data_IF_349922371656
#
_entry.id   IF_349922371656
#
_cell.length_a   1.000
_cell.length_b   1.000
_cell.length_c   1.000
_cell.angle_alpha   90.00
_cell.angle_beta   90.00
_cell.angle_gamma   90.00
#
_symmetry.space_group_name_H-M   'P 1'
#
loop_
_entity.id
_entity.type
_entity.pdbx_description
1 polymer ?
#
# COMPACT_ATOMS: atom_id res chain seq x y z
N UNK A 1 7.87 -40.00 -76.47
CA UNK A 1 8.47 -38.64 -77.51
C UNK A 1 7.96 -37.42 -77.20
N UNK A 2 7.93 -36.58 -76.64
CA UNK A 2 9.15 -35.24 -75.83
C UNK A 2 9.53 -35.31 -77.28
N UNK A 3 9.37 -33.64 -77.19
CA UNK A 3 9.42 -32.38 -76.60
C UNK A 3 8.65 -31.20 -76.80
N UNK A 4 8.54 -30.06 -75.46
CA UNK A 4 9.35 -28.98 -75.27
C UNK A 4 8.90 -27.97 -76.47
N UNK A 5 8.75 -26.12 -75.96
CA UNK A 5 8.78 -25.18 -76.32
C UNK A 5 7.02 -24.78 -76.37
N UNK A 6 6.67 -23.31 -75.03
CA UNK A 6 7.59 -22.44 -74.25
C UNK A 6 6.84 -22.21 -73.39
N UNK A 7 6.97 -22.20 -72.26
CA UNK A 7 6.59 -21.43 -70.69
C UNK A 7 6.69 -20.17 -71.12
N UNK A 8 5.72 -19.56 -71.47
CA UNK A 8 5.80 -17.70 -70.92
C UNK A 8 5.71 -18.14 -69.11
N UNK A 9 6.56 -17.94 -69.00
CA UNK A 9 6.65 -17.26 -67.33
C UNK A 9 6.01 -16.20 -66.90
N UNK A 10 4.71 -16.46 -66.79
CA UNK A 10 3.84 -15.44 -66.00
C UNK A 10 4.91 -14.78 -65.08
N UNK A 11 4.55 -13.32 -64.33
CA UNK A 11 5.69 -12.54 -63.51
C UNK A 11 4.47 -12.47 -62.36
N UNK A 12 5.00 -13.30 -61.54
CA UNK A 12 4.29 -13.14 -60.17
C UNK A 12 4.44 -11.43 -59.50
N UNK A 13 3.79 -10.66 -59.65
CA UNK A 13 3.75 -9.33 -58.86
C UNK A 13 3.88 -9.41 -57.37
N UNK A 14 5.57 -8.85 -57.42
CA UNK A 14 5.03 -8.23 -56.13
C UNK A 14 4.20 -7.44 -55.50
N UNK A 15 3.24 -8.35 -54.94
CA UNK A 15 2.64 -7.65 -54.05
C UNK A 15 2.81 -7.89 -52.32
N UNK A 16 3.60 -7.15 -51.90
CA UNK A 16 3.93 -6.58 -50.43
C UNK A 16 2.10 -6.84 -50.13
N UNK A 17 1.79 -7.80 -49.06
CA UNK A 17 0.39 -7.64 -48.06
C UNK A 17 1.24 -7.57 -47.38
N UNK A 18 1.84 -7.29 -46.20
CA UNK A 18 2.06 -7.37 -45.17
C UNK A 18 1.23 -6.35 -44.20
N UNK A 19 0.05 -6.87 -44.28
CA UNK A 19 -0.96 -5.51 -43.21
C UNK A 19 -1.76 -6.95 -42.23
N UNK A 20 -0.14 -6.96 -41.49
CA UNK A 20 -0.56 -7.19 -39.84
C UNK A 20 0.43 -6.94 -39.14
N UNK A 21 0.59 -5.45 -38.87
CA UNK A 21 1.60 -4.87 -38.10
C UNK A 21 1.13 -3.49 -37.49
N UNK A 22 -0.19 -2.97 -37.10
CA UNK A 22 -0.37 -1.75 -36.82
C UNK A 22 -1.27 -2.22 -35.26
N UNK A 23 -1.26 -3.62 -34.92
CA UNK A 23 -2.41 -3.17 -33.71
C UNK A 23 -1.56 -3.23 -32.16
N UNK A 24 0.00 -2.92 -32.30
CA UNK A 24 0.88 -3.58 -30.82
C UNK A 24 1.37 -2.06 -30.31
N UNK A 25 1.55 -1.27 -30.84
CA UNK A 25 1.77 0.11 -30.68
C UNK A 25 1.16 0.52 -29.15
N UNK A 26 0.05 1.11 -29.13
CA UNK A 26 -0.40 2.02 -27.97
C UNK A 26 0.15 1.48 -26.87
N UNK A 27 0.30 0.46 -26.41
CA UNK A 27 0.57 -0.49 -25.04
C UNK A 27 2.34 -0.20 -25.03
N UNK A 28 2.86 -0.38 -25.82
CA UNK A 28 3.82 -0.23 -25.74
C UNK A 28 4.59 1.39 -25.42
N UNK A 29 3.95 2.08 -26.57
CA UNK A 29 3.86 3.52 -26.04
C UNK A 29 3.53 3.99 -24.61
N UNK A 30 2.42 3.77 -24.55
CA UNK A 30 2.16 4.20 -22.91
C UNK A 30 2.72 3.53 -22.17
N UNK A 31 3.10 2.40 -21.81
CA UNK A 31 3.97 1.54 -21.01
C UNK A 31 5.68 2.57 -21.05
N UNK A 32 6.16 3.17 -22.18
CA UNK A 32 6.93 4.17 -22.37
C UNK A 32 7.17 5.38 -21.38
N UNK A 33 5.97 6.01 -21.98
CA UNK A 33 5.90 7.19 -20.94
C UNK A 33 5.23 7.39 -19.53
N UNK A 34 4.43 5.72 -19.21
CA UNK A 34 4.50 5.67 -17.46
C UNK A 34 5.68 5.59 -17.48
N UNK A 35 6.69 4.60 -18.16
CA UNK A 35 8.04 4.36 -17.00
C UNK A 35 8.62 5.68 -16.91
N UNK A 36 8.76 6.60 -17.65
CA UNK A 36 9.59 8.00 -17.51
C UNK A 36 8.83 8.52 -16.54
N UNK A 37 7.73 8.90 -16.22
CA UNK A 37 6.93 9.64 -15.42
C UNK A 37 6.99 8.70 -13.96
N UNK A 38 6.90 7.32 -13.91
CA UNK A 38 7.16 6.78 -12.97
C UNK A 38 8.68 6.78 -12.11
N UNK A 39 9.52 6.52 -13.61
CA UNK A 39 11.13 7.33 -12.82
C UNK A 39 11.33 8.46 -11.78
N UNK A 40 11.17 9.95 -12.58
CA UNK A 40 11.23 10.80 -11.70
C UNK A 40 10.06 10.75 -10.29
N UNK A 41 9.30 10.16 -10.23
CA UNK A 41 8.39 9.89 -9.08
C UNK A 41 9.07 9.33 -7.89
N UNK A 42 9.10 8.27 -8.56
CA UNK A 42 10.51 7.14 -7.77
C UNK A 42 11.50 7.56 -6.99
N UNK A 43 12.50 8.48 -8.30
CA UNK A 43 13.68 8.73 -7.57
C UNK A 43 13.52 9.99 -6.53
N UNK A 44 12.14 10.27 -6.59
CA UNK A 44 12.23 11.07 -5.50
C UNK A 44 11.94 11.27 -4.34
N UNK A 45 10.73 9.87 -4.44
CA UNK A 45 10.23 9.10 -3.56
C UNK A 45 11.60 8.58 -2.60
N UNK A 46 12.39 7.84 -3.63
CA UNK A 46 13.47 7.09 -2.80
C UNK A 46 14.49 8.08 -1.79
N UNK A 47 14.84 9.46 -2.21
CA UNK A 47 15.60 10.33 -1.83
C UNK A 47 14.74 10.67 -0.34
N UNK A 48 14.03 11.09 -0.30
CA UNK A 48 12.88 11.42 0.73
C UNK A 48 12.40 10.50 1.93
N UNK A 49 12.56 8.93 1.24
CA UNK A 49 12.03 7.70 2.06
C UNK A 49 13.56 7.36 2.75
N UNK A 50 14.47 7.49 2.33
CA UNK A 50 16.11 6.80 2.43
C UNK A 50 16.59 7.94 3.77
N UNK A 51 16.20 9.36 3.54
CA UNK A 51 16.39 10.06 4.70
C UNK A 51 15.53 9.91 6.14
N UNK A 52 14.57 9.13 5.82
CA UNK A 52 13.65 8.74 6.70
C UNK A 52 13.68 6.97 7.57
N UNK A 53 13.95 6.26 6.21
CA UNK A 53 14.20 4.97 6.46
C UNK A 53 15.23 4.54 7.70
N UNK A 54 16.56 5.13 7.80
CA UNK A 54 16.99 4.46 8.85
C UNK A 54 16.47 5.02 10.48
N UNK A 55 16.01 5.55 11.06
CA UNK A 55 15.19 5.59 11.95
C UNK A 55 14.02 4.34 11.88
N UNK A 56 12.95 3.94 10.70
CA UNK A 56 12.22 3.27 10.53
C UNK A 56 12.74 2.13 10.61
N UNK A 57 13.78 1.20 10.49
CA UNK A 57 14.17 0.26 9.73
C UNK A 57 14.68 0.09 11.73
N UNK A 58 15.75 0.24 12.70
CA UNK A 58 15.13 -0.17 13.98
C UNK A 58 14.05 -0.23 14.75
N UNK A 59 13.30 0.50 14.56
CA UNK A 59 11.28 -0.03 15.03
C UNK A 59 11.04 -1.01 13.95
N UNK A 60 10.74 -1.17 12.78
CA UNK A 60 10.44 -1.78 12.43
C UNK A 60 11.49 -3.81 12.23
N UNK A 61 12.58 -3.77 12.36
CA UNK A 61 12.93 -4.81 12.88
C UNK A 61 12.79 -5.16 14.46
N UNK A 62 12.71 -4.20 15.53
CA UNK A 62 12.08 -4.96 16.77
C UNK A 62 10.64 -5.02 17.05
N UNK A 63 10.07 -4.94 15.34
CA UNK A 63 8.62 -5.22 15.47
C UNK A 63 8.78 -6.64 14.82
N UNK A 64 9.55 -6.68 13.29
CA UNK A 64 9.51 -8.09 13.24
C UNK A 64 9.72 -8.64 14.65
N UNK A 65 11.01 -8.50 14.94
CA UNK A 65 11.38 -9.37 16.56
C UNK A 65 10.41 -10.12 17.49
N UNK A 66 9.49 -8.96 17.69
CA UNK A 66 8.24 -9.50 18.35
C UNK A 66 7.38 -10.56 18.26
N UNK A 67 7.18 -9.96 16.58
CA UNK A 67 6.74 -11.66 15.59
C UNK A 67 7.49 -12.68 15.55
N UNK A 68 8.41 -12.95 15.41
CA UNK A 68 9.49 -13.81 15.45
C UNK A 68 8.78 -14.67 16.45
N UNK A 69 9.33 -14.05 17.77
CA UNK A 69 8.82 -14.23 19.50
C UNK A 69 7.17 -15.23 19.79
N UNK A 70 6.55 -14.02 18.98
CA UNK A 70 5.26 -14.47 19.26
C UNK A 70 4.49 -15.80 18.40
N UNK A 71 5.09 -16.03 17.16
CA UNK A 71 5.36 -17.00 16.12
C UNK A 71 6.03 -18.41 16.71
N UNK A 72 7.44 -18.19 17.53
CA UNK A 72 8.18 -19.17 18.47
C UNK A 72 7.31 -19.54 19.69
N UNK A 73 6.48 -19.29 20.49
CA UNK A 73 5.80 -19.07 20.97
C UNK A 73 4.59 -20.30 20.61
N UNK A 74 4.11 -19.75 20.19
CA UNK A 74 3.15 -20.93 19.26
C UNK A 74 3.30 -21.93 18.61
N UNK A 75 4.30 -21.95 18.55
CA UNK A 75 5.24 -23.27 17.06
C UNK A 75 5.20 -24.08 18.92
N UNK A 76 6.18 -23.66 20.21
CA UNK A 76 6.29 -24.48 21.10
C UNK A 76 5.19 -25.10 21.52
N UNK A 77 4.11 -24.64 21.25
CA UNK A 77 2.62 -24.79 22.40
C UNK A 77 2.16 -25.86 21.22
N UNK A 78 2.27 -25.62 19.88
CA UNK A 78 1.54 -26.42 18.73
C UNK A 78 3.05 -27.72 18.31
N UNK A 79 3.70 -28.20 19.27
CA UNK A 79 4.77 -28.84 18.74
C UNK A 79 4.36 -30.36 18.87
N UNK A 80 3.84 -30.71 20.41
CA UNK A 80 2.74 -32.17 20.30
C UNK A 80 1.96 -32.28 19.60
N UNK A 81 0.80 -31.59 19.16
CA UNK A 81 -0.57 -31.64 18.52
C UNK A 81 -0.01 -31.68 16.93
N UNK A 82 0.75 -31.15 16.63
CA UNK A 82 0.97 -30.62 14.60
C UNK A 82 2.79 -30.22 14.76
N UNK A 83 3.22 -31.42 14.79
CA UNK A 83 4.88 -30.89 14.48
C UNK A 83 5.24 -30.46 12.85
N UNK A 84 4.34 -30.85 11.80
CA UNK A 84 4.56 -29.84 10.41
C UNK A 84 4.55 -28.33 10.98
N UNK A 85 3.65 -28.48 11.68
CA UNK A 85 3.40 -26.78 11.40
C UNK A 85 4.14 -26.21 12.35
N UNK A 86 4.76 -27.16 13.31
CA UNK A 86 5.79 -26.15 14.42
C UNK A 86 6.78 -25.98 13.45
N UNK A 87 7.53 -26.41 12.60
CA UNK A 87 8.46 -27.26 12.11
C UNK A 87 8.30 -25.77 10.35
N UNK A 88 7.18 -25.73 10.39
CA UNK A 88 6.80 -24.43 9.59
C UNK A 88 6.84 -23.01 10.31
N UNK A 89 6.54 -23.03 11.32
CA UNK A 89 6.34 -21.74 12.25
C UNK A 89 8.37 -21.87 12.78
N UNK A 90 8.48 -21.99 12.98
CA UNK A 90 10.00 -22.29 13.70
C UNK A 90 10.82 -21.63 12.25
N UNK A 91 11.16 -22.44 11.07
CA UNK A 91 11.72 -21.88 9.63
C UNK A 91 10.90 -20.37 10.00
N UNK A 92 9.64 -20.13 9.87
CA UNK A 92 9.37 -18.49 9.33
C UNK A 92 9.75 -17.77 10.53
N UNK A 93 9.59 -17.86 12.03
CA UNK A 93 9.94 -16.94 12.86
C UNK A 93 11.93 -17.19 12.80
N UNK A 94 12.96 -18.18 12.14
CA UNK A 94 14.49 -17.69 11.96
C UNK A 94 14.28 -16.99 11.28
N UNK A 95 13.64 -17.23 10.02
CA UNK A 95 13.63 -16.13 8.38
C UNK A 95 13.40 -14.71 9.49
N UNK A 96 12.12 -14.43 10.17
CA UNK A 96 11.70 -12.93 10.87
C UNK A 96 13.18 -12.42 11.55
N UNK A 97 14.00 -13.44 12.37
CA UNK A 97 15.13 -13.07 12.76
C UNK A 97 15.94 -12.37 12.24
N UNK A 98 16.50 -13.44 11.12
CA UNK A 98 17.09 -12.56 9.90
C UNK A 98 17.09 -11.43 9.33
N UNK A 99 15.83 -11.42 8.95
CA UNK A 99 15.17 -10.20 8.39
C UNK A 99 15.47 -8.95 9.32
N UNK A 100 14.76 -8.91 10.97
CA UNK A 100 15.27 -7.87 11.73
C UNK A 100 16.75 -7.56 11.76
N UNK A 101 17.76 -8.44 11.75
CA UNK A 101 18.72 -8.68 11.77
C UNK A 101 19.81 -7.82 10.95
N UNK A 102 19.08 -8.30 9.55
CA UNK A 102 19.63 -7.43 8.49
C UNK A 102 18.91 -5.75 8.63
N UNK A 103 18.09 -5.81 9.04
CA UNK A 103 17.18 -4.72 8.97
C UNK A 103 17.69 -3.47 9.95
N UNK A 104 18.44 -3.82 11.24
CA UNK A 104 19.18 -3.53 11.80
C UNK A 104 20.74 -3.14 11.66
N UNK A 105 21.23 -3.96 10.83
CA UNK A 105 22.76 -3.99 10.53
C UNK A 105 23.08 -3.67 8.84
N UNK A 106 22.50 -3.36 7.91
CA UNK A 106 22.64 -2.58 6.76
C UNK A 106 22.25 -1.56 6.81
N UNK A 107 22.47 -0.61 5.72
CA UNK A 107 21.74 1.09 5.68
C UNK A 107 20.51 0.82 4.74
N UNK A 108 19.76 2.34 4.72
CA UNK A 108 19.13 1.71 4.00
C UNK A 108 19.34 2.03 2.03
N UNK A 109 20.26 2.42 2.08
CA UNK A 109 20.67 2.68 0.47
C UNK A 109 21.21 1.65 0.25
N UNK A 110 21.71 0.38 1.08
CA UNK A 110 22.17 -0.40 0.66
C UNK A 110 21.34 -1.81 0.25
N UNK A 111 20.29 -1.76 1.08
CA UNK A 111 19.20 -2.63 0.86
C UNK A 111 18.59 -2.08 -0.14
N UNK A 112 18.27 -0.86 -0.53
CA UNK A 112 17.65 -0.63 -1.93
C UNK A 112 18.70 -1.50 -3.34
N UNK A 113 19.85 -1.39 -3.18
CA UNK A 113 20.44 -1.75 -4.14
C UNK A 113 20.87 -3.39 -4.22
N UNK A 114 20.49 -4.06 -3.06
CA UNK A 114 20.41 -5.57 -3.04
C UNK A 114 18.84 -6.23 -3.68
N UNK A 115 17.85 -5.25 -3.30
CA UNK A 115 16.38 -5.48 -3.70
C UNK A 115 16.48 -5.29 -5.36
N UNK A 116 17.54 -3.87 -5.66
CA UNK A 116 17.13 -3.76 -7.24
C UNK A 116 17.88 -5.48 -8.19
N UNK A 117 19.52 -5.94 -7.47
CA UNK A 117 19.56 -7.58 -7.71
C UNK A 117 18.75 -8.44 -7.33
N UNK A 118 18.11 -8.39 -6.57
CA UNK A 118 16.58 -9.56 -6.20
C UNK A 118 15.66 -9.48 -7.73
N UNK A 119 15.63 -7.47 -8.04
CA UNK A 119 14.50 -7.88 -8.83
C UNK A 119 14.81 -8.36 -10.53
N UNK A 120 16.21 -8.19 -10.85
CA UNK A 120 16.85 -8.83 -11.84
C UNK A 120 17.10 -10.33 -11.65
N UNK A 121 17.45 -10.75 -10.45
CA UNK A 121 17.63 -12.54 -10.70
C UNK A 121 16.46 -13.32 -10.61
N UNK A 122 15.31 -12.29 -9.75
CA UNK A 122 13.86 -13.43 -9.53
C UNK A 122 12.79 -12.33 -9.42
N UNK A 123 12.46 -12.39 -10.77
CA UNK A 123 11.36 -11.37 -11.29
C UNK A 123 10.30 -11.62 -10.42
N UNK A 124 9.44 -12.98 -10.68
CA UNK A 124 8.23 -13.31 -10.14
C UNK A 124 7.98 -13.29 -8.62
N UNK A 125 9.76 -13.44 -7.53
CA UNK A 125 9.74 -13.06 -6.34
C UNK A 125 8.69 -11.78 -6.03
N UNK A 126 9.99 -10.60 -7.15
CA UNK A 126 9.82 -9.46 -6.84
C UNK A 126 8.19 -9.34 -7.18
N UNK A 127 8.03 -9.32 -8.32
CA UNK A 127 6.37 -8.73 -8.29
C UNK A 127 5.39 -9.67 -7.33
N UNK A 128 5.46 -10.76 -7.13
CA UNK A 128 4.55 -11.16 -5.95
C UNK A 128 5.01 -10.31 -5.04
N UNK A 129 5.83 -10.23 -4.39
CA UNK A 129 6.46 -9.04 -2.86
C UNK A 129 5.74 -7.70 -2.96
N UNK A 130 5.99 -7.45 -4.50
CA UNK A 130 5.56 -5.86 -4.83
C UNK A 130 3.76 -5.64 -4.50
N UNK A 131 3.44 -6.79 -5.02
CA UNK A 131 1.86 -6.95 -5.26
C UNK A 131 1.14 -7.07 -3.74
N UNK A 132 1.62 -8.00 -2.65
CA UNK A 132 1.47 -8.38 -2.05
C UNK A 132 1.73 -7.17 -0.80
N UNK A 133 2.51 -6.19 -1.09
CA UNK A 133 2.41 -4.81 -0.14
C UNK A 133 2.29 -3.85 -0.36
N UNK A 134 1.71 -3.53 -1.70
CA UNK A 134 0.94 -2.43 -2.41
C UNK A 134 -0.66 -3.26 -1.79
N UNK A 135 -0.91 -4.45 -1.74
CA UNK A 135 -2.21 -4.23 -1.18
C UNK A 135 -1.95 -4.04 0.36
N UNK A 136 -1.17 -4.34 0.85
CA UNK A 136 -0.87 -4.19 2.79
C UNK A 136 -0.75 -2.79 2.97
N UNK A 137 -0.17 -1.81 1.59
CA UNK A 137 -0.48 -0.05 2.24
C UNK A 137 -1.19 0.17 1.83
N UNK A 138 -2.45 -0.55 0.61
CA UNK A 138 -3.43 0.09 0.82
C UNK A 138 -4.70 -0.05 1.97
N UNK A 139 -4.51 -1.25 2.77
CA UNK A 139 -4.95 -1.59 3.70
C UNK A 139 -4.62 -0.18 5.07
N UNK A 140 -3.17 0.11 5.30
CA UNK A 140 -2.80 1.23 5.72
C UNK A 140 -3.04 2.36 5.48
N UNK A 141 -3.18 2.36 4.68
CA UNK A 141 -3.33 3.87 3.85
C UNK A 141 -5.35 4.05 4.14
N UNK A 142 -5.80 2.93 3.57
CA UNK A 142 -7.44 3.41 4.24
C UNK A 142 -7.78 3.29 5.42
N UNK A 143 -7.18 2.83 6.22
CA UNK A 143 -7.24 2.48 7.81
C UNK A 143 -6.69 3.54 8.56
N UNK A 144 -5.87 4.59 7.80
CA UNK A 144 -5.03 5.99 8.55
C UNK A 144 -6.05 6.94 7.93
N UNK A 145 -6.43 7.04 6.82
CA UNK A 145 -7.77 7.44 6.35
C UNK A 145 -9.08 7.79 6.60
N UNK A 146 -9.11 6.87 7.79
CA UNK A 146 -10.55 6.29 8.96
C UNK A 146 -10.61 7.55 9.66
N UNK A 147 -9.52 8.25 9.94
CA UNK A 147 -9.57 8.63 11.14
C UNK A 147 -10.39 10.19 11.38
N UNK A 148 -10.54 10.82 9.90
CA UNK A 148 -11.49 12.18 9.73
C UNK A 148 -12.38 11.84 8.68
N UNK A 149 -13.60 11.30 9.76
CA UNK A 149 -15.40 11.30 9.03
C UNK A 149 -15.95 11.32 9.90
N UNK A 150 -16.03 12.30 10.89
CA UNK A 150 -17.03 13.22 11.44
C UNK A 150 -18.38 13.46 11.08
N UNK A 151 -19.07 13.04 10.56
CA UNK A 151 -20.49 13.61 9.93
C UNK A 151 -20.94 12.60 8.31
N UNK A 152 -22.09 12.32 8.47
CA UNK A 152 -22.77 12.46 7.41
C UNK A 152 -22.53 11.06 6.86
N UNK A 153 -23.75 10.54 7.23
CA UNK A 153 -24.61 9.08 6.45
C UNK A 153 -25.42 8.12 6.24
N UNK A 154 -26.24 7.97 7.25
CA UNK A 154 -27.22 6.91 7.71
C UNK A 154 -28.06 7.53 6.43
N UNK A 155 -27.63 6.48 5.47
CA UNK A 155 -29.17 6.18 4.59
C UNK A 155 -29.10 4.79 3.59
N UNK A 156 -29.93 4.20 4.27
CA UNK A 156 -30.53 3.06 3.52
C UNK A 156 -30.63 1.25 3.91
N UNK A 157 -31.31 1.02 5.02
CA UNK A 157 -31.82 0.03 5.43
C UNK A 157 -33.13 -0.16 6.34
N UNK A 158 -34.28 0.66 5.85
CA UNK A 158 -35.34 0.57 7.01
C UNK A 158 -36.09 -0.74 7.16
N UNK A 159 -36.00 -1.17 7.86
CA UNK A 159 -37.13 -2.51 8.09
C UNK A 159 -38.07 -1.46 9.09
N UNK A 160 -39.50 -1.31 8.99
CA UNK A 160 -40.35 -0.63 9.39
C UNK A 160 -41.01 -0.97 10.77
N UNK A 161 -40.89 0.01 12.18
CA UNK A 161 -41.46 -0.19 13.26
C UNK A 161 -41.71 1.69 13.81
N UNK A 162 -42.84 1.39 13.50
CA UNK A 162 -43.48 2.69 13.35
C UNK A 162 -43.90 2.36 15.49
N UNK A 163 -43.03 3.59 16.31
CA UNK A 163 -43.25 3.60 17.86
C UNK A 163 -43.60 5.15 17.94
N UNK A 164 -45.27 5.41 18.12
CA UNK A 164 -45.12 6.90 19.09
C UNK A 164 -44.95 7.08 19.96
N UNK A 165 -44.16 8.30 20.56
CA UNK A 165 -43.69 8.66 21.48
C UNK A 165 -43.75 10.19 21.82
N UNK A 166 -44.85 10.95 22.26
CA UNK A 166 -44.61 12.10 22.49
C UNK A 166 -44.62 12.62 23.69
N UNK A 167 -43.89 13.51 23.71
CA UNK A 167 -43.09 14.02 24.72
C UNK A 167 -43.70 15.61 25.50
N UNK A 168 -44.16 15.64 26.35
CA UNK A 168 -44.31 16.97 26.87
C UNK A 168 -43.06 18.16 27.04
N UNK A 169 -43.42 19.45 26.36
CA UNK A 169 -42.21 20.34 27.10
C UNK A 169 -42.88 20.67 28.50
N UNK A 170 -41.68 20.75 29.16
CA UNK A 170 -41.85 21.44 30.86
C UNK A 170 -40.46 22.64 31.13
N UNK A 171 -41.08 23.71 30.64
CA UNK A 171 -39.71 24.53 30.91
C UNK A 171 -39.06 24.86 32.00
N UNK A 172 -37.62 25.03 32.24
CA UNK A 172 -36.84 25.55 33.14
C UNK A 172 -36.36 27.18 32.81
N UNK A 173 -36.35 27.51 33.93
CA UNK A 173 -36.12 29.06 34.28
C UNK A 173 -34.89 29.49 34.94
N UNK A 174 -33.69 30.40 33.86
CA UNK A 174 -32.60 30.55 33.74
C UNK A 174 -32.60 31.61 35.28
N UNK A 175 -32.11 31.43 36.15
CA UNK A 175 -31.54 32.70 37.18
C UNK A 175 -29.81 32.37 36.77
N UNK A 176 -29.71 34.23 36.77
CA UNK A 176 -28.23 34.21 36.65
C UNK A 176 -27.93 35.56 37.36
N UNK A 177 -27.19 35.06 38.21
CA UNK A 177 -25.82 35.92 38.53
C UNK A 177 -26.00 37.28 39.03
N UNK A 178 -26.03 37.34 40.76
CA UNK A 178 -25.56 38.39 41.80
C UNK A 178 -24.06 37.87 41.41
N UNK A 179 -23.10 39.40 41.37
CA UNK A 179 -21.71 38.87 42.13
C UNK A 179 -21.37 40.74 41.78
N UNK A 180 -21.73 41.58 42.63
CA UNK A 180 -21.10 42.78 42.66
C UNK A 180 -19.32 42.82 42.88
N UNK A 181 -18.57 43.44 42.27
CA UNK A 181 -17.29 43.54 42.48
C UNK A 181 -16.79 45.14 42.10
N UNK A 182 -16.68 46.12 42.99
CA UNK A 182 -16.12 47.26 42.94
C UNK A 182 -15.30 47.78 42.51
N UNK A 183 -14.82 48.85 42.20
CA UNK A 183 -14.27 50.29 41.88
C UNK A 183 -12.96 50.29 41.34
N UNK A 184 -12.44 51.32 40.82
CA UNK A 184 -11.32 52.19 40.79
C UNK A 184 -11.20 52.89 39.21
N UNK A 185 -10.72 53.87 38.97
CA UNK A 185 -10.69 55.42 39.67
C UNK A 185 -10.25 56.26 38.72
N UNK A 186 -10.89 57.52 38.47
CA UNK A 186 -10.11 58.76 38.30
C UNK A 186 -10.37 59.08 36.84
N UNK A 187 -11.28 60.15 36.09
CA UNK A 187 -10.18 61.27 35.91
C UNK A 187 -9.78 61.52 33.58
N UNK A 188 -10.77 62.21 33.60
CA UNK A 188 -9.94 63.69 32.73
C UNK A 188 -9.57 63.42 31.45
N UNK A 189 -10.02 63.49 30.55
CA UNK A 189 -10.24 65.36 29.79
C UNK A 189 -11.12 65.68 28.54
N UNK A 190 -11.89 66.59 29.14
CA UNK A 190 -12.30 67.63 27.74
C UNK A 190 -13.36 66.91 26.85
#
# INVERSE_FOLDING_TARGET
MTEHTTSTLDQPTTGSSNDQSEAQHPLVDAGMQATESAGHLAERAADIGLQQADRGRKQAASGIDKVAQTIRRVSTEMETEQPGIANAAQTAADQADRVAQYLRETDARQMISNVEEMARRQPLIFLGGAFLLGVAASRFIKAAGGASGQGQGDQGGQYGRSGYSTSYGAGSMSDYENTGSRVRNGNEDF
#
